data_IF_892412589872
#
_entry.id   IF_892412589872
#
_cell.length_a   1.000
_cell.length_b   1.000
_cell.length_c   1.000
_cell.angle_alpha   90.00
_cell.angle_beta   90.00
_cell.angle_gamma   90.00
#
_symmetry.space_group_name_H-M   'P 1'
#
loop_
_entity.id
_entity.type
_entity.pdbx_description
1 polymer ?
#
# COMPACT_ATOMS: atom_id res chain seq x y z
N UNK A 1 -9.02 -1.90 -1.44
CA UNK A 1 -8.92 -2.28 0.05
C UNK A 1 -7.76 -2.90 0.24
N UNK A 2 -7.57 -3.91 -0.39
CA UNK A 2 -6.24 -5.14 -0.28
C UNK A 2 -5.02 -4.45 -0.13
N UNK A 3 -4.62 -2.91 -0.43
CA UNK A 3 -3.40 -2.61 -0.33
C UNK A 3 -3.14 -2.49 0.92
N UNK A 4 -3.87 -2.31 2.03
CA UNK A 4 -3.88 -2.05 3.53
C UNK A 4 -3.16 -3.14 3.88
N UNK A 5 -4.10 -4.48 3.34
CA UNK A 5 -3.23 -5.80 4.33
C UNK A 5 -2.01 -6.08 4.09
N UNK A 6 -1.75 -6.03 3.01
CA UNK A 6 -0.23 -6.05 2.31
C UNK A 6 0.82 -5.04 3.56
N UNK A 7 0.41 -3.51 3.64
CA UNK A 7 1.22 -2.77 4.69
C UNK A 7 1.25 -3.28 6.31
N UNK A 8 -0.14 -3.74 7.09
CA UNK A 8 0.63 -4.51 7.73
C UNK A 8 1.25 -5.80 8.36
N UNK A 9 1.17 -6.92 7.20
CA UNK A 9 1.78 -8.11 7.21
C UNK A 9 3.38 -7.40 6.58
N UNK A 10 3.76 -6.57 5.99
CA UNK A 10 5.05 -6.20 6.01
C UNK A 10 5.56 -5.61 7.13
N UNK A 11 4.97 -4.38 7.26
CA UNK A 11 5.67 -4.15 9.12
C UNK A 11 5.84 -5.30 9.83
N UNK A 12 4.61 -6.02 10.05
CA UNK A 12 4.92 -7.22 11.23
C UNK A 12 6.47 -7.90 10.77
N UNK A 13 6.41 -8.48 9.67
CA UNK A 13 7.63 -9.66 8.86
C UNK A 13 8.76 -8.58 8.96
N UNK A 14 8.98 -7.02 9.22
CA UNK A 14 9.99 -6.60 9.14
C UNK A 14 10.14 -5.98 10.55
N UNK A 15 9.57 -5.80 11.19
CA UNK A 15 9.91 -6.16 12.80
C UNK A 15 10.02 -7.12 13.08
N UNK A 16 9.82 -8.25 12.87
CA UNK A 16 10.03 -9.56 13.23
C UNK A 16 11.52 -9.81 12.54
N UNK A 17 12.29 -9.31 11.80
CA UNK A 17 13.32 -9.49 10.89
C UNK A 17 14.14 -8.80 12.05
N UNK A 18 14.13 -7.83 12.14
CA UNK A 18 14.99 -7.03 13.34
C UNK A 18 15.02 -7.29 14.40
N UNK A 19 14.16 -7.75 15.17
CA UNK A 19 13.94 -8.79 16.29
C UNK A 19 14.67 -10.05 16.32
N UNK A 20 14.66 -10.65 15.30
CA UNK A 20 15.06 -11.54 15.08
C UNK A 20 16.89 -11.52 14.84
N UNK A 21 17.27 -10.64 14.28
CA UNK A 21 18.65 -10.27 14.05
C UNK A 21 19.41 -9.39 14.48
N UNK A 22 18.87 -8.95 15.24
CA UNK A 22 19.82 -7.36 16.35
C UNK A 22 19.54 -7.61 17.90
N UNK A 23 18.64 -9.04 17.96
CA UNK A 23 18.59 -9.30 19.30
C UNK A 23 17.98 -8.40 20.40
N UNK A 24 17.51 -6.94 19.84
CA UNK A 24 16.69 -6.28 20.46
C UNK A 24 15.05 -6.50 20.95
N UNK A 25 14.47 -5.88 21.61
CA UNK A 25 12.99 -6.29 22.03
C UNK A 25 12.44 -5.43 21.41
N UNK A 26 11.57 -6.34 20.13
CA UNK A 26 10.20 -5.36 19.39
C UNK A 26 9.12 -6.57 19.42
N UNK A 27 8.01 -6.16 19.50
CA UNK A 27 6.51 -6.36 19.04
C UNK A 27 6.09 -6.62 18.06
N UNK A 28 6.01 -7.45 17.04
CA UNK A 28 5.73 -7.53 15.69
C UNK A 28 4.21 -7.16 14.98
N UNK A 29 3.57 -7.94 16.13
CA UNK A 29 2.03 -8.05 15.99
C UNK A 29 1.66 -6.41 16.55
N UNK A 30 2.35 -5.55 18.14
CA UNK A 30 2.17 -4.36 18.12
C UNK A 30 1.96 -3.34 17.47
N UNK A 31 3.26 -3.86 16.78
CA UNK A 31 3.82 -2.79 15.72
C UNK A 31 2.90 -2.64 14.47
N UNK A 32 2.46 -3.89 13.99
CA UNK A 32 1.45 -3.61 12.95
C UNK A 32 0.28 -3.08 13.56
N UNK A 33 0.05 -3.46 14.37
CA UNK A 33 -1.47 -3.05 14.97
C UNK A 33 -1.47 -1.79 15.04
N UNK A 34 -0.33 -0.87 15.71
CA UNK A 34 -0.51 0.15 15.21
C UNK A 34 -0.57 1.04 14.51
N UNK A 35 -0.71 0.56 13.22
CA UNK A 35 -1.12 1.25 12.03
C UNK A 35 -2.68 1.49 11.95
N UNK A 36 -3.41 0.66 12.82
CA UNK A 36 -4.97 1.03 12.95
C UNK A 36 -5.52 2.41 13.55
N UNK A 37 -4.34 2.63 14.85
CA UNK A 37 -4.55 3.95 15.23
C UNK A 37 -3.79 5.04 14.84
N UNK A 38 -5.29 5.91 14.23
CA UNK A 38 -5.33 7.22 13.40
C UNK A 38 -3.95 8.02 14.43
N UNK A 39 -3.01 8.82 13.68
CA UNK A 39 -2.27 10.19 13.82
C UNK A 39 -0.88 8.79 14.48
N UNK A 40 -0.67 7.81 15.07
CA UNK A 40 0.11 7.08 15.64
C UNK A 40 0.84 6.18 14.35
N UNK A 41 0.05 5.83 13.94
CA UNK A 41 0.86 5.59 12.47
C UNK A 41 1.70 6.25 11.94
N UNK A 42 1.62 7.65 11.74
CA UNK A 42 2.91 8.66 11.64
C UNK A 42 4.17 8.63 12.29
N UNK A 43 3.97 8.41 13.42
CA UNK A 43 4.84 7.94 14.40
C UNK A 43 5.46 7.32 14.35
N UNK A 44 4.60 5.44 14.04
CA UNK A 44 5.20 4.47 13.85
C UNK A 44 6.24 4.46 12.83
N UNK A 45 5.26 4.88 11.47
CA UNK A 45 6.29 4.76 10.36
C UNK A 45 7.77 5.27 10.63
N UNK A 46 7.32 6.53 11.50
CA UNK A 46 9.16 7.20 11.12
C UNK A 46 9.93 6.66 12.18
N UNK A 47 9.54 6.18 12.86
CA UNK A 47 10.40 5.01 13.87
C UNK A 47 10.90 3.61 13.35
N UNK A 48 9.81 3.44 12.73
CA UNK A 48 9.93 2.46 11.54
C UNK A 48 11.10 2.30 10.61
N UNK A 49 11.55 3.48 10.16
CA UNK A 49 12.44 3.67 9.10
C UNK A 49 13.80 4.31 9.57
N UNK A 50 13.34 4.76 10.53
CA UNK A 50 14.79 5.49 11.54
C UNK A 50 15.27 4.12 11.94
N UNK A 51 15.02 3.49 12.52
CA UNK A 51 15.66 2.09 13.44
C UNK A 51 16.31 1.76 12.26
N UNK A 52 15.88 1.38 10.78
CA UNK A 52 16.61 0.87 10.24
C UNK A 52 18.35 2.15 9.63
N UNK A 53 17.48 3.08 9.25
CA UNK A 53 18.34 3.73 8.96
C UNK A 53 19.64 3.61 10.08
N UNK A 54 19.75 3.80 11.07
CA UNK A 54 20.68 3.98 11.96
C UNK A 54 20.95 2.97 12.44
N UNK A 55 20.53 1.69 12.07
CA UNK A 55 21.02 0.13 12.18
C UNK A 55 22.31 0.14 10.91
N UNK A 56 21.37 0.82 9.63
CA UNK A 56 22.68 0.55 8.34
C UNK A 56 23.89 1.68 8.50
N UNK A 57 23.39 3.06 9.26
CA UNK A 57 24.99 3.59 9.40
C UNK A 57 25.66 3.34 10.21
N UNK A 58 25.51 2.91 11.07
CA UNK A 58 26.17 1.85 12.44
C UNK A 58 26.29 1.21 11.75
N UNK A 59 26.76 0.29 10.70
CA UNK A 59 27.18 -0.85 9.95
C UNK A 59 27.96 -0.29 9.17
N UNK A 60 28.18 1.14 8.74
CA UNK A 60 28.61 1.81 7.14
C UNK A 60 27.95 1.16 5.96
N UNK A 61 26.48 0.70 6.37
CA UNK A 61 26.01 0.29 4.67
C UNK A 61 25.32 1.73 4.40
N UNK A 62 26.02 2.14 3.25
CA UNK A 62 25.04 3.00 2.65
C UNK A 62 23.70 3.19 2.32
N UNK A 63 22.61 4.44 2.99
CA UNK A 63 21.48 4.29 3.17
C UNK A 63 20.66 5.36 2.31
N UNK A 64 19.65 5.36 1.40
CA UNK A 64 18.49 6.15 1.34
C UNK A 64 17.66 6.45 1.59
N UNK A 65 17.32 5.88 3.05
CA UNK A 65 15.99 5.68 3.91
C UNK A 65 16.12 7.10 4.45
N UNK A 66 15.09 7.67 4.16
CA UNK A 66 14.76 9.36 5.15
C UNK A 66 13.66 9.19 5.83
N UNK A 67 13.26 8.83 7.12
CA UNK A 67 11.90 9.07 7.92
C UNK A 67 10.86 10.11 7.43
N UNK A 68 11.56 11.78 7.55
CA UNK A 68 10.97 12.49 7.30
C UNK A 68 10.37 12.34 5.87
N UNK A 69 11.03 12.07 5.00
CA UNK A 69 10.18 11.99 3.54
C UNK A 69 9.43 10.22 3.36
N UNK A 70 9.36 9.27 4.32
CA UNK A 70 8.54 8.30 4.33
C UNK A 70 7.01 8.63 4.92
N UNK A 71 7.27 9.78 5.90
CA UNK A 71 6.16 10.07 6.51
C UNK A 71 5.16 11.27 5.91
N UNK A 72 5.94 11.85 5.09
CA UNK A 72 5.38 12.90 3.82
C UNK A 72 4.54 12.49 2.90
N UNK A 73 5.43 11.02 2.04
CA UNK A 73 4.55 10.85 1.34
C UNK A 73 3.35 9.62 1.76
N UNK A 74 3.38 9.35 3.22
CA UNK A 74 2.37 8.37 3.76
C UNK A 74 1.39 9.38 4.16
N UNK A 75 1.77 10.47 4.58
CA UNK A 75 0.19 11.76 4.64
C UNK A 75 0.06 11.90 3.43
N UNK A 76 0.28 12.12 1.98
CA UNK A 76 -0.18 12.34 0.85
C UNK A 76 -1.40 10.62 0.73
N UNK A 77 -0.68 9.31 1.15
CA UNK A 77 -1.25 8.65 1.10
C UNK A 77 -2.79 8.67 1.41
N UNK A 78 -2.94 8.85 3.14
CA UNK A 78 -3.67 9.14 3.93
C UNK A 78 -4.66 9.97 3.43
N UNK A 79 -4.40 11.26 3.14
CA UNK A 79 -4.91 12.42 2.48
C UNK A 79 -5.56 11.98 1.44
N UNK A 80 -5.11 11.58 0.30
CA UNK A 80 -5.91 10.91 -1.15
C UNK A 80 -7.07 9.66 -0.49
N UNK A 81 -6.65 9.25 0.37
CA UNK A 81 -7.50 8.11 0.83
C UNK A 81 -9.07 8.82 1.31
N UNK A 82 -8.65 10.05 2.26
CA UNK A 82 -10.05 10.83 2.61
C UNK A 82 -10.73 11.38 1.39
N UNK A 83 -9.61 11.97 0.75
CA UNK A 83 -10.46 12.29 -0.50
C UNK A 83 -11.24 11.62 -1.64
N UNK A 84 -10.91 10.60 -1.39
CA UNK A 84 -11.69 9.20 -1.99
C UNK A 84 -13.07 8.95 -1.81
N UNK A 85 -12.80 9.25 -0.23
CA UNK A 85 -13.92 8.70 0.52
C UNK A 85 -15.31 9.88 0.63
N UNK A 86 -14.59 11.27 -0.02
CA UNK A 86 -15.63 12.63 -0.37
C UNK A 86 -16.13 12.10 -1.45
N UNK A 87 -16.11 11.20 -2.47
CA UNK A 87 -16.96 11.33 -3.99
C UNK A 87 -18.44 10.80 -3.64
N UNK A 88 -19.08 10.99 -3.62
CA UNK A 88 -20.38 10.87 -3.77
C UNK A 88 -20.69 9.40 -4.00
N UNK A 89 -20.97 8.13 -3.52
CA UNK A 89 -21.31 7.07 -4.45
C UNK A 89 -23.18 7.06 -4.27
N UNK A 90 -23.25 7.61 -5.38
CA UNK A 90 -24.71 7.94 -6.11
C UNK A 90 -25.01 6.62 -6.52
N UNK A 91 -26.30 6.67 -6.61
CA UNK A 91 -26.87 5.32 -7.52
C UNK A 91 -26.89 5.10 -9.66
N UNK A 92 -25.91 6.88 -9.56
CA UNK A 92 -25.91 6.91 -10.76
C UNK A 92 -24.14 7.99 -10.55
N UNK A 93 -23.49 7.52 -11.01
CA UNK A 93 -22.02 7.43 -10.43
C UNK A 93 -21.72 7.84 -12.57
N UNK A 94 -21.18 9.45 -12.21
CA UNK A 94 -20.66 10.20 -13.23
C UNK A 94 -19.92 9.41 -13.90
N UNK A 95 -19.43 9.34 -15.33
CA UNK A 95 -17.74 8.65 -15.84
C UNK A 95 -16.86 9.89 -15.27
N UNK A 96 -16.87 10.93 -15.37
CA UNK A 96 -16.10 11.80 -14.49
C UNK A 96 -15.66 11.57 -13.00
N UNK A 97 -16.67 10.86 -12.39
CA UNK A 97 -15.98 10.53 -10.57
C UNK A 97 -15.88 9.47 -10.69
N UNK A 98 -16.18 8.52 -11.69
CA UNK A 98 -15.43 6.86 -11.90
C UNK A 98 -14.22 7.75 -12.17
N UNK A 99 -13.18 7.92 -13.16
CA UNK A 99 -12.03 8.54 -13.36
C UNK A 99 -11.54 8.91 -12.45
N UNK A 100 -12.04 10.12 -11.65
CA UNK A 100 -11.51 10.66 -10.33
C UNK A 100 -11.17 9.66 -9.27
N UNK A 101 -11.97 9.34 -9.26
CA UNK A 101 -12.21 7.73 -8.33
C UNK A 101 -10.78 7.07 -8.46
N UNK A 102 -10.59 6.42 -9.52
CA UNK A 102 -9.28 5.78 -9.97
C UNK A 102 -8.14 6.31 -10.07
N UNK A 103 -8.36 7.54 -10.64
CA UNK A 103 -6.77 8.42 -10.19
C UNK A 103 -6.48 8.26 -9.30
N UNK A 104 -7.15 8.68 -7.82
CA UNK A 104 -7.09 8.83 -6.62
C UNK A 104 -6.20 7.55 -5.77
N UNK A 105 -6.89 6.38 -6.00
CA UNK A 105 -7.07 5.05 -5.68
C UNK A 105 -5.32 4.55 -6.03
N UNK A 106 -5.44 4.89 -7.93
CA UNK A 106 -4.18 4.12 -8.34
C UNK A 106 -3.05 5.19 -7.64
N UNK A 107 -2.94 6.62 -7.82
CA UNK A 107 -2.10 7.19 -7.08
C UNK A 107 -1.67 6.70 -5.81
N UNK A 108 -2.84 6.62 -4.92
CA UNK A 108 -2.64 5.98 -3.61
C UNK A 108 -1.59 4.62 -3.52
N UNK A 109 -1.81 3.83 -4.67
CA UNK A 109 -1.08 2.55 -4.72
C UNK A 109 -0.04 2.40 -4.80
N UNK A 110 0.38 3.65 -5.91
CA UNK A 110 1.89 3.88 -6.21
C UNK A 110 2.56 4.30 -5.63
N UNK A 111 2.21 5.32 -4.61
CA UNK A 111 2.94 6.40 -3.30
C UNK A 111 3.34 5.06 -2.51
N UNK A 112 2.34 4.52 -1.48
CA UNK A 112 2.84 3.28 -0.86
C UNK A 112 3.34 2.34 -1.48
N UNK A 113 3.43 1.48 -2.87
CA UNK A 113 4.43 0.74 -3.12
C UNK A 113 6.05 1.58 -3.13
N UNK A 114 6.05 2.60 -3.38
CA UNK A 114 6.97 3.16 -3.61
C UNK A 114 7.76 3.55 -2.28
N UNK A 115 7.00 3.46 -1.04
CA UNK A 115 7.73 3.71 0.34
C UNK A 115 8.31 2.09 0.62
N UNK A 116 7.38 1.03 0.24
CA UNK A 116 7.38 -0.31 0.82
C UNK A 116 9.14 -0.52 -0.83
N UNK A 117 8.39 -0.02 -1.40
CA UNK A 117 9.91 -0.52 -2.50
C UNK A 117 11.39 0.25 -1.86
N UNK A 118 11.29 1.33 -1.77
CA UNK A 118 12.63 1.96 -1.20
C UNK A 118 13.27 1.60 -0.25
N UNK A 119 12.19 1.13 0.83
CA UNK A 119 12.53 0.23 2.63
C UNK A 119 12.98 -1.03 2.00
N UNK A 120 12.23 -2.04 1.54
CA UNK A 120 12.72 -3.10 1.18
C UNK A 120 14.04 -3.21 -0.01
N UNK A 121 14.60 -2.19 -0.57
CA UNK A 121 15.63 -2.07 -1.49
C UNK A 121 17.37 -1.95 -0.30
N UNK A 122 17.16 -0.91 0.70
CA UNK A 122 18.04 -0.84 1.73
C UNK A 122 18.24 -1.91 2.74
N UNK A 123 16.77 -2.24 2.95
CA UNK A 123 16.48 -3.77 3.91
C UNK A 123 17.87 -5.25 3.23
N UNK A 124 17.47 -5.17 2.34
CA UNK A 124 17.99 -6.41 1.25
C UNK A 124 19.29 -5.96 1.00
N UNK A 125 19.70 -5.06 0.84
CA UNK A 125 21.20 -4.20 0.39
C UNK A 125 22.10 -4.60 2.31
N UNK A 126 20.74 -4.22 3.32
CA UNK A 126 21.88 -4.37 4.66
C UNK A 126 22.04 -6.27 4.79
N UNK A 127 20.86 -6.99 4.11
CA UNK A 127 20.70 -8.09 4.61
C UNK A 127 22.28 -8.85 3.64
N UNK A 128 21.65 -8.26 2.24
CA UNK A 128 22.80 -9.13 1.69
C UNK A 128 24.47 -8.76 2.44
N UNK A 129 24.85 -7.22 3.18
CA UNK A 129 26.04 -7.09 3.15
C UNK A 129 26.47 -7.89 4.54
N UNK A 130 25.50 -8.13 5.52
CA UNK A 130 25.58 -8.93 7.14
C UNK A 130 25.48 -10.26 6.80
N UNK A 131 24.73 -10.82 6.16
CA UNK A 131 24.26 -12.40 5.95
C UNK A 131 25.18 -13.33 4.79
N UNK A 132 25.73 -12.47 4.12
CA UNK A 132 26.25 -13.12 2.86
C UNK A 132 25.98 -13.68 1.59
N UNK A 133 24.86 -13.90 2.26
CA UNK A 133 23.67 -15.11 1.39
C UNK A 133 23.06 -14.18 -0.24
N UNK A 134 23.50 -14.98 -1.24
CA UNK A 134 22.93 -14.78 -2.01
C UNK A 134 20.97 -15.54 -1.62
N UNK A 135 20.30 -13.74 -1.60
CA UNK A 135 18.96 -14.02 -0.97
C UNK A 135 17.90 -14.75 -2.17
N UNK A 136 18.30 -15.66 -2.40
CA UNK A 136 17.40 -16.84 -3.15
C UNK A 136 16.01 -17.33 -2.03
N UNK A 137 16.46 -17.12 -1.17
CA UNK A 137 15.38 -17.05 0.11
C UNK A 137 14.82 -16.10 0.62
N UNK A 138 14.50 -14.91 0.62
CA UNK A 138 14.03 -13.89 1.00
C UNK A 138 13.55 -13.49 -0.02
N UNK A 139 12.54 -14.63 -1.44
CA UNK A 139 12.04 -14.40 -2.43
C UNK A 139 10.91 -13.25 -1.73
N UNK A 140 10.59 -12.31 -2.70
CA UNK A 140 9.08 -11.51 -2.49
C UNK A 140 8.30 -13.05 -2.69
N UNK A 141 7.93 -12.97 -1.31
CA UNK A 141 7.29 -14.62 -0.73
C UNK A 141 5.79 -14.47 -1.67
N UNK A 142 5.25 -15.91 -2.22
CA UNK A 142 4.32 -16.10 -3.25
C UNK A 142 3.29 -15.34 -3.02
N UNK A 143 2.74 -15.03 -1.96
CA UNK A 143 1.82 -14.28 -1.11
C UNK A 143 1.81 -12.57 -1.73
N UNK A 144 2.63 -12.63 -1.33
CA UNK A 144 3.11 -10.57 -2.19
C UNK A 144 2.70 -10.58 -3.38
N UNK A 145 3.15 -11.42 -4.30
CA UNK A 145 2.80 -11.76 -5.18
C UNK A 145 1.60 -11.71 -5.66
N UNK A 146 0.22 -12.53 -5.15
CA UNK A 146 -0.61 -12.85 -5.14
C UNK A 146 -1.21 -11.84 -4.58
N UNK A 147 -1.09 -10.95 -3.77
CA UNK A 147 -1.77 -9.94 -3.15
C UNK A 147 -1.81 -8.70 -3.96
N UNK A 148 -0.49 -8.48 -4.72
CA UNK A 148 -0.58 -7.58 -5.47
C UNK A 148 -1.22 -7.91 -6.78
N UNK A 149 -1.23 -9.45 -7.13
CA UNK A 149 -2.36 -9.82 -7.98
C UNK A 149 -3.76 -9.70 -7.79
N UNK A 150 -4.18 -9.88 -6.00
CA UNK A 150 -5.76 -9.61 -5.67
C UNK A 150 -5.79 -8.39 -6.13
N UNK A 151 -4.93 -7.01 -5.39
CA UNK A 151 -5.39 -6.05 -5.73
C UNK A 151 -5.56 -5.29 -6.37
N UNK A 152 -4.91 -6.14 -7.78
CA UNK A 152 -5.03 -5.81 -8.85
C UNK A 152 -6.20 -6.15 -9.57
N UNK A 153 -6.53 -7.13 -9.46
CA UNK A 153 -8.11 -8.16 -9.77
C UNK A 153 -9.03 -7.53 -9.40
N UNK A 154 -8.90 -7.14 -7.81
CA UNK A 154 -10.22 -6.39 -6.86
C UNK A 154 -10.25 -5.13 -7.04
N UNK A 155 -8.86 -4.18 -7.69
CA UNK A 155 -9.06 -3.10 -7.80
C UNK A 155 -9.33 -2.40 -9.13
N UNK A 156 -8.97 -3.04 -9.87
CA UNK A 156 -8.79 -3.11 -11.85
C UNK A 156 -10.00 -3.65 -12.62
N UNK A 157 -10.00 -4.90 -11.65
CA UNK A 157 -11.17 -5.74 -12.70
C UNK A 157 -12.51 -5.17 -12.77
N UNK A 158 -13.02 -4.20 -12.20
CA UNK A 158 -13.97 -3.24 -12.73
C UNK A 158 -13.34 -1.84 -13.66
N UNK A 159 -12.37 -1.67 -13.83
CA UNK A 159 -11.83 -0.76 -14.78
C UNK A 159 -11.77 -1.72 -16.52
N UNK A 160 -11.61 -3.23 -16.51
CA UNK A 160 -11.30 -3.64 -17.41
C UNK A 160 -12.83 -3.97 -17.80
N UNK A 161 -13.94 -4.04 -16.97
CA UNK A 161 -15.64 -4.17 -17.13
C UNK A 161 -16.01 -3.00 -17.85
N UNK A 162 -15.50 -1.54 -17.72
CA UNK A 162 -15.92 -0.72 -18.09
C UNK A 162 -14.80 -0.28 -19.45
N UNK A 163 -13.92 -1.05 -19.57
CA UNK A 163 -12.98 -0.85 -20.99
C UNK A 163 -13.59 -1.70 -21.81
N UNK A 164 -14.17 -2.94 -21.41
CA UNK A 164 -14.41 -3.83 -22.57
C UNK A 164 -16.19 -3.76 -22.52
N UNK A 165 -17.07 -3.01 -21.61
CA UNK A 165 -18.26 -2.83 -21.92
C UNK A 165 -19.14 -1.48 -21.47
N UNK A 166 -18.96 -0.20 -22.07
CA UNK A 166 -19.69 0.58 -21.03
C UNK A 166 -20.88 0.98 -21.11
N UNK A 167 -21.12 -0.40 -22.00
CA UNK A 167 -23.31 -0.31 -21.85
C UNK A 167 -24.01 -0.46 -20.49
N UNK A 168 -22.84 -1.31 -19.74
CA UNK A 168 -23.67 -1.38 -18.33
C UNK A 168 -24.11 -0.54 -17.22
N UNK A 169 -23.44 0.80 -17.56
CA UNK A 169 -24.20 1.47 -17.02
C UNK A 169 -25.26 2.38 -17.62
N UNK A 170 -25.91 1.96 -18.92
CA UNK A 170 -27.19 2.32 -19.17
C UNK A 170 -28.36 1.62 -18.86
N UNK A 171 -28.48 0.22 -18.35
CA UNK A 171 -29.92 -0.16 -17.70
C UNK A 171 -30.39 0.39 -16.42
N UNK A 172 -30.74 1.87 -16.72
CA UNK A 172 -31.45 2.61 -15.95
C UNK A 172 -32.97 3.42 -17.06
N UNK A 173 -33.00 2.80 -18.29
CA UNK A 173 -34.13 3.10 -18.81
C UNK A 173 -35.51 2.83 -18.55
N UNK A 174 -35.82 4.15 -17.82
CA UNK A 174 -37.49 4.20 -17.56
C UNK A 174 -38.04 3.81 -18.47
N UNK A 175 -38.98 2.61 -18.97
CA UNK A 175 -40.12 2.59 -19.65
C UNK A 175 -40.61 3.78 -19.95
N UNK A 176 -40.73 4.33 -21.22
CA UNK A 176 -42.01 5.28 -21.62
C UNK A 176 -42.90 4.83 -21.71
N UNK A 177 -44.18 5.29 -20.53
CA UNK A 177 -45.59 4.89 -20.62
C UNK A 177 -46.41 5.66 -22.11
N UNK A 178 -45.95 5.77 -23.11
CA UNK A 178 -46.58 6.39 -23.96
C UNK A 178 -46.70 5.29 -25.38
N UNK A 179 -46.18 4.18 -24.86
CA UNK A 179 -45.80 3.25 -26.28
C UNK A 179 -47.24 2.05 -25.60
N UNK A 180 -48.11 1.71 -25.85
CA UNK A 180 -49.34 1.18 -25.92
C UNK A 180 -50.43 1.21 -26.79
N UNK A 181 -50.77 0.51 -27.84
CA UNK A 181 -51.88 0.63 -28.45
C UNK A 181 -53.15 -0.01 -27.59
#
# INVERSE_FOLDING_TARGET
MSSGLYVFYWMYVTWRQYRDHTGEIAYPVMHALALLVPVYQFFRLHAHIRVYQELMEQRGVPTTLNPLRAVLIYFGVVLLGMVSLMIPAEQTVTLPQQATYVIINVGQASLLAWIIWQAQTNLNRFWRHRLGMRLGWIRISVPELALVAVGFLLGWGMLLILLVDPSLLTTGGVPDPSTSP
#
